data_IF_924523124144
#
_entry.id   IF_924523124144
#
_cell.length_a   1.000
_cell.length_b   1.000
_cell.length_c   1.000
_cell.angle_alpha   90.00
_cell.angle_beta   90.00
_cell.angle_gamma   90.00
#
_symmetry.space_group_name_H-M   'P 1'
#
loop_
_entity.id
_entity.type
_entity.pdbx_description
1 polymer ?
#
# COMPACT_ATOMS: atom_id res chain seq x y z
N UNK A 1 59.17 -31.21 48.63
CA UNK A 1 59.68 -31.16 47.20
C UNK A 1 58.44 -30.39 45.87
N UNK A 2 59.09 -29.30 45.71
CA UNK A 2 59.35 -29.99 44.42
C UNK A 2 58.43 -30.28 42.97
N UNK A 3 58.36 -30.57 41.99
CA UNK A 3 58.16 -29.30 41.35
C UNK A 3 57.26 -29.34 40.06
N UNK A 4 57.15 -28.50 39.17
CA UNK A 4 57.19 -27.15 38.55
C UNK A 4 56.24 -26.21 37.45
N UNK A 5 56.06 -25.37 37.67
CA UNK A 5 55.15 -24.03 36.89
C UNK A 5 53.82 -24.20 36.51
N UNK A 6 53.17 -23.44 36.34
CA UNK A 6 52.82 -22.06 35.42
C UNK A 6 53.28 -21.55 33.94
N UNK A 7 51.80 -21.39 33.64
CA UNK A 7 51.99 -20.76 32.54
C UNK A 7 50.39 -19.91 32.23
N UNK A 8 50.72 -18.32 33.05
CA UNK A 8 49.80 -17.21 32.33
C UNK A 8 49.87 -16.99 31.26
N UNK A 9 49.07 -17.18 30.01
CA UNK A 9 49.00 -16.32 28.60
C UNK A 9 48.09 -14.57 28.58
N UNK A 10 49.08 -13.99 29.34
CA UNK A 10 48.78 -12.61 28.70
C UNK A 10 48.75 -12.31 27.42
N UNK A 11 47.67 -12.05 26.52
CA UNK A 11 47.81 -11.32 25.11
C UNK A 11 47.47 -10.08 25.44
N UNK A 12 48.63 -9.54 24.74
CA UNK A 12 49.10 -8.40 24.44
C UNK A 12 48.62 -7.25 23.34
N UNK A 13 47.77 -6.56 23.56
CA UNK A 13 47.51 -5.13 22.43
C UNK A 13 48.74 -4.62 22.31
N UNK A 14 48.71 -4.70 20.88
CA UNK A 14 49.79 -3.28 20.31
C UNK A 14 48.61 -2.03 19.66
N UNK A 15 49.30 -1.08 19.72
CA UNK A 15 48.23 -0.23 19.17
C UNK A 15 49.31 -0.17 17.08
N UNK A 16 48.50 -0.19 16.30
CA UNK A 16 49.20 -0.63 14.89
C UNK A 16 48.80 1.38 14.31
N UNK A 17 49.95 2.52 14.69
CA UNK A 17 49.49 3.19 13.91
C UNK A 17 50.42 3.38 12.69
N UNK A 18 49.69 3.22 11.33
CA UNK A 18 50.16 3.63 10.35
C UNK A 18 49.25 4.44 9.96
N UNK A 19 50.41 5.75 9.15
CA UNK A 19 49.98 6.89 9.00
C UNK A 19 50.49 7.08 7.43
N UNK A 20 50.05 7.71 6.27
CA UNK A 20 50.75 8.34 5.19
C UNK A 20 49.40 7.66 4.22
N UNK A 21 48.75 8.27 3.37
CA UNK A 21 48.45 9.90 3.07
C UNK A 21 48.62 9.65 1.39
N UNK A 22 47.81 10.35 0.62
CA UNK A 22 47.88 10.42 -0.94
C UNK A 22 47.09 9.22 -1.64
N UNK A 23 46.32 9.13 -2.36
CA UNK A 23 46.14 10.54 -3.73
C UNK A 23 44.89 10.72 -4.25
N UNK A 24 44.61 12.29 -4.36
CA UNK A 24 43.17 12.50 -5.21
C UNK A 24 43.38 11.66 -6.63
N UNK A 25 42.00 11.24 -6.67
CA UNK A 25 41.57 11.25 -8.00
C UNK A 25 39.96 12.13 -8.06
N UNK A 26 40.28 12.98 -8.99
CA UNK A 26 39.38 14.09 -8.90
C UNK A 26 38.51 13.50 -10.09
N UNK A 27 37.17 13.37 -10.43
CA UNK A 27 36.35 13.41 -11.72
C UNK A 27 35.81 12.06 -11.92
N UNK A 28 34.52 11.71 -11.36
CA UNK A 28 33.73 10.97 -11.46
C UNK A 28 32.57 10.77 -10.45
N UNK A 29 31.58 11.95 -10.55
CA UNK A 29 30.73 11.88 -9.94
C UNK A 29 29.78 11.16 -10.66
N UNK A 30 28.86 9.59 -10.31
CA UNK A 30 27.84 9.57 -10.77
C UNK A 30 26.84 10.43 -10.64
N UNK A 31 26.40 10.98 -11.83
CA UNK A 31 25.06 12.02 -12.01
C UNK A 31 24.18 10.63 -12.05
N UNK A 32 23.72 10.71 -10.60
CA UNK A 32 22.17 10.09 -10.76
C UNK A 32 21.44 10.97 -11.58
N UNK A 33 21.02 10.63 -12.74
CA UNK A 33 20.13 10.90 -13.46
C UNK A 33 18.65 10.68 -12.54
N UNK A 34 18.29 12.19 -11.78
CA UNK A 34 16.93 11.68 -11.21
C UNK A 34 16.31 12.26 -12.56
N UNK A 35 15.27 11.59 -12.76
CA UNK A 35 14.75 11.82 -14.17
C UNK A 35 13.78 12.84 -13.81
N UNK A 36 14.25 13.99 -13.51
CA UNK A 36 13.16 15.15 -13.56
C UNK A 36 12.00 15.39 -14.64
N UNK A 37 10.62 14.92 -14.28
CA UNK A 37 9.72 15.24 -14.75
C UNK A 37 9.92 16.30 -16.31
N UNK A 38 9.87 15.99 -17.35
CA UNK A 38 10.17 16.71 -18.79
C UNK A 38 8.88 16.78 -19.28
N UNK A 39 7.71 17.30 -17.92
CA UNK A 39 6.09 17.32 -18.51
C UNK A 39 6.66 18.71 -18.91
N UNK A 40 6.12 19.05 -20.11
CA UNK A 40 5.31 20.18 -20.97
C UNK A 40 4.36 20.76 -19.76
N UNK A 41 4.34 22.04 -19.56
CA UNK A 41 3.68 22.52 -18.23
C UNK A 41 2.13 22.73 -18.65
N UNK A 42 1.70 21.95 -20.20
CA UNK A 42 0.40 21.66 -20.19
C UNK A 42 -0.06 20.35 -20.07
N UNK A 43 0.74 19.70 -20.38
CA UNK A 43 0.11 17.76 -19.82
C UNK A 43 -0.42 18.14 -18.70
N UNK A 44 -1.83 16.91 -18.64
CA UNK A 44 -3.03 17.06 -17.45
C UNK A 44 -2.05 15.69 -16.54
N UNK A 45 -1.79 16.25 -15.50
CA UNK A 45 -1.08 15.66 -14.42
C UNK A 45 -2.40 15.34 -13.13
N UNK A 46 -2.00 14.28 -12.70
CA UNK A 46 -2.87 13.59 -11.21
C UNK A 46 -2.61 14.38 -9.90
N UNK A 47 -3.12 15.39 -9.27
CA UNK A 47 -3.30 15.61 -8.06
C UNK A 47 -3.15 14.35 -7.10
N UNK A 48 -2.96 13.18 -6.76
CA UNK A 48 -2.75 12.93 -5.85
C UNK A 48 -1.41 11.54 -6.31
N UNK A 49 -0.86 11.19 -5.39
CA UNK A 49 0.36 10.93 -5.55
C UNK A 49 0.93 10.28 -3.91
N UNK A 50 2.29 10.32 -3.27
CA UNK A 50 3.28 10.26 -2.19
C UNK A 50 2.73 11.29 -1.16
N UNK A 51 2.25 12.28 -1.16
CA UNK A 51 2.52 13.59 -0.29
C UNK A 51 0.63 13.27 -0.10
N UNK A 52 -0.65 12.74 -1.09
CA UNK A 52 -1.47 12.97 -0.46
C UNK A 52 -2.25 11.58 0.50
N UNK A 53 -1.30 10.68 -0.28
CA UNK A 53 -1.40 9.07 0.82
C UNK A 53 -0.28 9.17 2.02
N UNK A 54 0.55 9.73 2.74
CA UNK A 54 1.37 10.26 3.44
C UNK A 54 0.21 10.86 4.67
N UNK A 55 -0.31 12.05 3.93
CA UNK A 55 -1.38 12.58 4.95
C UNK A 55 -2.53 11.64 5.13
N UNK A 56 -3.22 10.99 4.31
CA UNK A 56 -4.18 10.61 4.38
C UNK A 56 -3.79 8.80 5.43
N UNK A 57 -2.61 8.51 5.23
CA UNK A 57 -2.24 7.43 6.50
C UNK A 57 -2.38 8.26 7.79
N UNK A 58 -1.38 9.35 7.87
CA UNK A 58 -1.82 10.11 9.17
C UNK A 58 -2.94 10.40 10.15
N UNK A 59 -3.87 10.54 8.79
CA UNK A 59 -5.47 10.87 9.50
C UNK A 59 -6.09 9.77 9.70
N UNK A 60 -6.03 8.42 8.98
CA UNK A 60 -6.33 7.01 9.61
C UNK A 60 -5.66 6.72 11.28
N UNK A 61 -4.19 7.23 11.27
CA UNK A 61 -3.89 6.82 12.42
C UNK A 61 -4.02 7.80 13.42
N UNK A 62 -4.98 8.88 12.99
CA UNK A 62 -5.39 9.97 14.32
C UNK A 62 -7.00 9.49 14.26
N UNK A 63 -7.48 8.64 13.55
CA UNK A 63 -8.67 7.82 13.30
C UNK A 63 -9.01 6.77 14.35
N UNK A 64 -7.78 6.07 14.51
CA UNK A 64 -7.61 4.79 15.23
C UNK A 64 -8.40 5.21 16.12
N UNK A 65 -8.92 4.04 17.13
CA UNK A 65 -8.82 3.85 18.46
C UNK A 65 -8.05 4.21 19.77
N UNK A 66 -7.78 4.36 20.78
CA UNK A 66 -6.99 4.75 21.13
C UNK A 66 -5.30 3.69 21.73
N UNK A 67 -6.52 2.53 21.92
CA UNK A 67 -5.71 1.46 22.14
C UNK A 67 -5.03 0.40 20.79
N UNK A 68 -5.51 1.19 19.56
CA UNK A 68 -4.88 0.52 18.46
C UNK A 68 -3.52 1.29 17.70
N UNK A 69 -4.04 2.95 18.53
CA UNK A 69 -2.35 4.42 18.28
C UNK A 69 -1.62 3.91 18.52
N UNK A 70 -1.45 2.48 19.83
CA UNK A 70 0.04 2.77 20.54
C UNK A 70 0.26 1.59 19.82
N UNK A 71 -0.37 0.81 18.98
CA UNK A 71 0.55 -0.21 18.42
C UNK A 71 1.26 -0.20 16.72
N UNK A 72 0.67 0.87 16.57
CA UNK A 72 1.07 1.50 14.51
C UNK A 72 1.50 2.62 14.63
N UNK A 73 2.85 3.20 14.35
CA UNK A 73 3.43 4.33 14.10
C UNK A 73 2.36 4.90 13.29
N UNK A 74 2.69 6.52 13.93
CA UNK A 74 1.94 7.56 13.97
C UNK A 74 1.94 7.86 12.37
N UNK A 75 3.40 8.05 11.62
CA UNK A 75 3.43 7.95 9.94
C UNK A 75 3.28 6.45 9.52
N UNK A 76 1.83 5.78 8.84
CA UNK A 76 2.06 4.30 8.88
C UNK A 76 1.85 4.17 7.70
N UNK A 77 2.64 4.32 6.70
CA UNK A 77 2.62 4.74 5.37
C UNK A 77 4.51 5.00 4.95
N UNK A 78 4.89 3.84 4.00
CA UNK A 78 5.81 4.32 3.81
C UNK A 78 5.57 3.35 1.81
N UNK A 79 6.89 3.69 1.31
CA UNK A 79 6.55 3.11 -0.30
C UNK A 79 7.90 2.63 -0.94
N UNK A 80 7.41 2.11 -1.70
CA UNK A 80 8.30 0.97 -2.41
C UNK A 80 8.72 1.52 -4.04
N UNK A 81 9.78 1.43 -4.83
CA UNK A 81 9.59 1.98 -6.16
C UNK A 81 8.72 0.36 -7.18
N UNK A 82 8.71 -0.35 -6.69
CA UNK A 82 7.72 -1.31 -7.67
C UNK A 82 6.62 -1.67 -8.15
N UNK A 83 6.62 -1.57 -9.30
CA UNK A 83 5.72 -1.43 -10.84
C UNK A 83 4.38 -2.66 -10.00
N UNK A 84 4.88 -3.88 -9.43
CA UNK A 84 3.74 -4.44 -9.30
C UNK A 84 3.10 -3.83 -8.22
N UNK A 85 1.58 -3.75 -8.46
CA UNK A 85 0.21 -3.12 -8.06
C UNK A 85 0.71 -4.23 -6.44
N UNK A 86 0.77 -3.11 -4.93
CA UNK A 86 0.94 -4.14 -3.82
C UNK A 86 0.40 -3.13 -2.42
N UNK A 87 0.01 -3.90 -1.34
CA UNK A 87 0.11 -3.11 -0.34
C UNK A 87 0.35 -4.59 1.10
N UNK A 88 1.46 -4.39 1.54
CA UNK A 88 2.02 -5.22 2.23
C UNK A 88 2.11 -4.75 4.01
N UNK A 89 1.67 -5.76 5.08
CA UNK A 89 2.16 -5.15 6.40
C UNK A 89 3.51 -5.12 6.85
N UNK A 90 4.20 -4.64 7.09
CA UNK A 90 6.09 -4.57 7.70
C UNK A 90 6.04 -4.60 8.99
N UNK A 91 6.54 -4.72 10.74
CA UNK A 91 6.74 -4.93 11.35
C UNK A 91 8.78 -4.99 11.47
N UNK A 92 8.92 -3.09 11.96
CA UNK A 92 10.75 -2.97 12.18
C UNK A 92 10.68 -3.09 13.52
N UNK A 93 11.58 -4.36 13.98
CA UNK A 93 11.69 -4.66 15.32
C UNK A 93 12.77 -3.73 15.66
N UNK A 94 12.40 -2.71 16.13
CA UNK A 94 13.31 -1.38 16.66
C UNK A 94 13.33 -1.29 18.17
N UNK A 95 14.14 -0.96 18.88
CA UNK A 95 13.88 -0.92 20.20
C UNK A 95 14.13 0.55 20.41
N UNK A 96 12.70 1.09 21.00
CA UNK A 96 11.97 0.34 22.24
C UNK A 96 11.16 -0.61 21.83
N UNK A 97 10.23 0.46 20.90
CA UNK A 97 8.70 -0.21 20.70
C UNK A 97 8.86 -0.17 18.82
N UNK A 98 8.50 -1.73 18.85
CA UNK A 98 8.16 -1.91 16.91
C UNK A 98 7.34 -1.23 16.00
N UNK A 99 8.15 -1.03 15.38
CA UNK A 99 7.32 -0.15 14.15
C UNK A 99 6.46 -0.59 13.19
N UNK A 100 5.34 -1.00 13.53
CA UNK A 100 4.10 -1.54 12.71
C UNK A 100 3.61 -0.34 11.30
N UNK A 101 4.02 -0.88 10.52
CA UNK A 101 3.06 0.63 9.08
C UNK A 101 3.15 -0.78 7.72
N UNK A 102 3.09 -0.02 6.90
CA UNK A 102 2.20 -0.50 5.59
C UNK A 102 3.09 0.14 4.66
N UNK A 103 3.56 -1.04 3.82
CA UNK A 103 4.27 -0.54 2.83
C UNK A 103 3.52 -0.61 1.14
N UNK A 104 3.53 0.53 0.69
CA UNK A 104 2.82 0.65 -0.61
C UNK A 104 4.06 0.90 -1.89
N UNK A 105 3.40 0.24 -3.10
CA UNK A 105 3.90 -0.16 -4.37
C UNK A 105 3.85 1.04 -5.33
N UNK A 106 4.79 1.96 -6.34
CA UNK A 106 4.22 2.61 -7.33
C UNK A 106 3.44 2.12 -7.64
N UNK A 107 3.08 0.71 -8.09
CA UNK A 107 2.30 0.18 -9.10
C UNK A 107 0.84 0.24 -8.60
N UNK A 108 0.88 0.65 -6.97
CA UNK A 108 -0.89 0.53 -6.75
C UNK A 108 -0.82 1.88 -6.88
N UNK A 109 -0.64 3.03 -6.64
CA UNK A 109 -0.36 4.78 -6.86
C UNK A 109 -1.00 4.69 -8.30
N UNK A 110 -0.41 4.39 -9.21
CA UNK A 110 -1.04 3.73 -10.51
C UNK A 110 -2.48 3.01 -10.43
N UNK A 111 -2.40 2.27 -10.01
CA UNK A 111 -3.45 1.03 -10.21
C UNK A 111 -4.85 2.18 -9.60
N UNK A 112 -4.61 2.67 -8.69
CA UNK A 112 -5.85 4.00 -7.89
C UNK A 112 -6.04 4.65 -8.83
N UNK A 113 -5.00 5.19 -9.19
CA UNK A 113 -5.15 6.23 -9.93
C UNK A 113 -6.09 6.17 -11.47
N UNK A 114 -5.71 4.99 -12.04
CA UNK A 114 -6.12 4.59 -13.43
C UNK A 114 -7.71 4.45 -13.27
N UNK A 115 -7.85 3.22 -12.40
CA UNK A 115 -9.36 2.80 -11.48
C UNK A 115 -10.02 4.17 -11.33
N UNK A 116 -9.66 4.76 -10.48
CA UNK A 116 -10.41 5.59 -9.99
C UNK A 116 -10.97 6.87 -11.07
N UNK A 117 -9.81 6.94 -12.05
CA UNK A 117 -10.00 7.49 -12.86
C UNK A 117 -11.15 7.37 -14.55
N UNK A 118 -10.82 5.82 -14.49
CA UNK A 118 -11.61 5.42 -15.57
C UNK A 118 -13.17 5.12 -14.59
N UNK A 119 -13.41 5.15 -13.85
CA UNK A 119 -14.57 5.13 -13.16
C UNK A 119 -15.32 6.47 -12.71
N UNK A 120 -14.49 7.28 -13.20
CA UNK A 120 -15.07 9.14 -13.26
C UNK A 120 -15.26 9.72 -14.81
N UNK A 121 -14.44 8.90 -15.43
CA UNK A 121 -14.83 8.93 -16.89
C UNK A 121 -16.09 8.34 -17.18
N UNK A 122 -16.34 6.66 -16.89
CA UNK A 122 -17.72 6.36 -17.18
C UNK A 122 -18.78 6.80 -16.67
N UNK A 123 -18.86 8.13 -16.01
CA UNK A 123 -20.09 9.53 -15.74
C UNK A 123 -20.08 9.68 -17.14
N UNK A 124 -18.97 10.14 -17.86
CA UNK A 124 -19.29 10.53 -19.56
C UNK A 124 -19.17 9.83 -20.54
N UNK A 125 -18.55 8.97 -20.67
CA UNK A 125 -18.47 7.32 -21.36
C UNK A 125 -18.97 6.84 -20.69
N UNK A 126 -20.47 5.94 -21.05
CA UNK A 126 -20.68 4.59 -20.48
C UNK A 126 -20.23 3.43 -20.89
N UNK A 127 -19.40 2.67 -20.23
CA UNK A 127 -18.93 1.37 -20.65
C UNK A 127 -17.32 1.85 -20.69
N UNK A 128 -16.55 2.81 -20.51
CA UNK A 128 -15.26 2.96 -20.44
C UNK A 128 -14.85 2.25 -18.93
N UNK A 129 -15.07 2.67 -17.54
CA UNK A 129 -14.90 1.24 -16.95
C UNK A 129 -14.52 -0.06 -17.24
N UNK A 130 -15.21 -0.44 -18.00
CA UNK A 130 -15.39 -1.74 -17.71
C UNK A 130 -14.96 -2.14 -19.28
N UNK A 131 -14.31 -1.53 -19.89
CA UNK A 131 -13.03 -1.50 -21.26
C UNK A 131 -11.90 -1.49 -20.47
N UNK A 132 -11.62 -0.47 -19.62
CA UNK A 132 -10.42 -0.54 -18.99
C UNK A 132 -9.71 -1.69 -18.04
N UNK A 133 -11.02 -2.63 -17.38
CA UNK A 133 -10.98 -3.65 -16.70
C UNK A 133 -10.53 -4.49 -17.52
N UNK A 134 -11.27 -4.90 -18.95
CA UNK A 134 -10.62 -5.76 -19.44
C UNK A 134 -9.59 -5.33 -19.73
N UNK A 135 -8.97 -4.57 -20.10
CA UNK A 135 -7.04 -4.56 -20.18
C UNK A 135 -6.61 -4.98 -19.21
N UNK A 136 -7.10 -4.74 -17.84
CA UNK A 136 -6.61 -4.57 -17.14
C UNK A 136 -6.14 -5.65 -16.35
N UNK A 137 -7.14 -7.06 -16.75
CA UNK A 137 -7.34 -7.96 -16.42
C UNK A 137 -6.36 -9.09 -17.14
N UNK A 138 -5.20 -8.22 -18.09
CA UNK A 138 -4.34 -8.90 -18.72
C UNK A 138 -2.97 -8.47 -18.30
N UNK A 139 -2.94 -7.71 -17.64
CA UNK A 139 -1.34 -7.40 -16.79
C UNK A 139 -0.76 -8.04 -16.04
N UNK A 140 0.71 -8.85 -16.03
CA UNK A 140 1.65 -9.33 -15.01
C UNK A 140 1.48 -8.87 -13.57
N UNK A 141 1.70 -7.76 -13.81
CA UNK A 141 2.52 -7.00 -12.84
C UNK A 141 3.63 -6.49 -12.97
N UNK A 142 4.65 -7.45 -13.98
CA UNK A 142 5.91 -6.55 -13.87
C UNK A 142 6.18 -5.49 -14.58
N UNK A 143 5.75 -5.12 -14.81
CA UNK A 143 5.88 -4.00 -15.89
C UNK A 143 4.46 -2.67 -15.27
N UNK A 144 5.10 -1.59 -15.71
CA UNK A 144 4.43 -0.52 -15.73
C UNK A 144 3.06 -0.97 -16.20
N UNK A 145 1.86 -0.38 -15.24
CA UNK A 145 0.14 -0.75 -15.55
C UNK A 145 0.29 0.27 -17.47
N UNK A 146 -0.77 -0.37 -18.22
CA UNK A 146 -0.89 0.45 -19.18
C UNK A 146 -1.97 1.19 -19.15
N UNK A 147 -1.70 2.58 -20.19
CA UNK A 147 -2.60 3.52 -20.06
C UNK A 147 -4.09 3.67 -19.94
N UNK A 148 -4.57 4.30 -19.69
CA UNK A 148 -5.77 4.20 -19.82
C UNK A 148 -6.52 4.75 -21.43
N UNK A 149 -7.12 4.42 -21.90
CA UNK A 149 -7.57 4.21 -23.35
C UNK A 149 -7.81 5.40 -23.73
N UNK A 150 -7.34 6.58 -24.72
CA UNK A 150 -7.81 7.84 -25.19
C UNK A 150 -7.20 8.63 -24.15
N UNK A 151 -6.55 8.74 -23.44
CA UNK A 151 -6.30 10.26 -22.17
C UNK A 151 -6.06 11.49 -22.95
N UNK A 152 -5.48 11.46 -24.47
CA UNK A 152 -5.40 12.54 -25.05
C UNK A 152 -7.00 13.51 -25.14
N UNK A 153 -8.13 12.92 -24.84
CA UNK A 153 -9.36 13.30 -24.83
C UNK A 153 -9.75 14.01 -23.48
N UNK A 154 -9.73 15.77 -23.60
CA UNK A 154 -9.30 16.98 -23.29
C UNK A 154 -11.06 16.57 -22.15
N UNK A 155 -11.95 15.98 -22.94
CA UNK A 155 -13.18 15.64 -21.77
C UNK A 155 -13.38 14.91 -20.86
N UNK A 156 -11.56 14.15 -20.73
CA UNK A 156 -12.19 13.15 -19.70
C UNK A 156 -11.03 14.08 -18.54
N UNK A 157 -10.07 15.00 -18.66
CA UNK A 157 -9.33 16.37 -17.98
C UNK A 157 -9.90 17.41 -17.54
N UNK A 158 -11.47 17.31 -17.02
CA UNK A 158 -12.25 18.34 -16.39
C UNK A 158 -12.08 18.61 -14.63
N UNK A 159 -12.50 19.41 -14.29
CA UNK A 159 -11.89 19.55 -12.80
C UNK A 159 -13.67 18.71 -12.66
N UNK A 160 -14.19 18.35 -12.73
CA UNK A 160 -15.32 17.36 -11.87
C UNK A 160 -14.85 15.66 -12.03
N UNK A 161 -13.95 15.65 -13.43
CA UNK A 161 -13.69 14.51 -13.48
C UNK A 161 -12.70 14.13 -12.46
N UNK A 162 -11.70 15.07 -12.51
CA UNK A 162 -10.50 15.03 -11.40
C UNK A 162 -10.58 14.74 -10.04
N UNK A 163 -12.14 15.91 -10.01
CA UNK A 163 -12.60 15.86 -8.76
C UNK A 163 -12.89 14.47 -7.98
N UNK A 164 -13.73 13.84 -9.22
CA UNK A 164 -14.55 12.39 -8.57
C UNK A 164 -13.25 11.33 -8.91
N UNK A 165 -12.13 11.83 -9.09
CA UNK A 165 -10.91 10.66 -9.42
C UNK A 165 -10.32 10.74 -8.20
N UNK A 166 -10.22 12.27 -7.45
CA UNK A 166 -9.85 12.40 -6.18
C UNK A 166 -10.71 11.84 -5.34
N UNK A 167 -11.39 11.71 -5.05
CA UNK A 167 -12.42 11.18 -3.88
C UNK A 167 -12.13 10.02 -3.90
N UNK A 168 -12.72 9.21 -5.28
CA UNK A 168 -12.23 7.75 -5.52
C UNK A 168 -11.25 7.16 -4.71
N UNK A 169 -10.22 7.93 -5.51
CA UNK A 169 -8.93 7.99 -4.74
C UNK A 169 -8.35 7.57 -3.58
N UNK A 170 -8.97 8.63 -2.66
CA UNK A 170 -9.00 9.19 -1.28
C UNK A 170 -9.94 7.69 -0.65
N UNK A 171 -10.99 7.28 -1.05
CA UNK A 171 -11.95 6.10 -0.46
C UNK A 171 -11.24 4.68 -1.06
N UNK A 172 -10.66 4.44 -2.14
CA UNK A 172 -9.69 3.36 -1.71
C UNK A 172 -8.53 3.35 -1.28
N UNK A 173 -7.74 4.28 -1.19
CA UNK A 173 -6.41 3.92 -0.45
C UNK A 173 -6.61 4.13 1.31
N UNK A 174 -8.29 4.83 1.45
CA UNK A 174 -8.15 4.76 3.36
C UNK A 174 -9.32 3.62 3.35
N UNK A 175 -9.55 3.22 2.60
CA UNK A 175 -10.07 1.42 2.89
C UNK A 175 -9.02 0.26 2.87
N UNK A 176 -8.47 0.22 1.89
CA UNK A 176 -7.18 -0.49 1.73
C UNK A 176 -5.95 -0.39 2.86
N UNK A 177 -5.24 0.30 3.06
CA UNK A 177 -4.40 0.89 4.06
C UNK A 177 -5.41 0.85 5.28
N UNK A 178 -6.34 1.32 5.21
CA UNK A 178 -7.45 1.00 7.05
C UNK A 178 -7.34 -0.83 7.03
N UNK A 179 -7.75 -1.91 6.39
CA UNK A 179 -7.34 -3.29 6.60
C UNK A 179 -6.16 -3.79 7.06
N UNK A 180 -4.99 -2.92 6.17
CA UNK A 180 -3.50 -3.79 6.46
C UNK A 180 -3.23 -3.37 8.03
N UNK A 181 -3.54 -1.79 8.36
CA UNK A 181 -3.58 -1.55 9.53
C UNK A 181 -4.05 -2.20 10.34
N UNK A 182 -5.25 -2.86 10.34
CA UNK A 182 -6.36 -3.73 10.85
C UNK A 182 -5.60 -5.06 11.04
N UNK A 183 -4.78 -5.96 10.28
CA UNK A 183 -4.35 -7.06 10.36
C UNK A 183 -2.66 -6.59 11.31
N UNK A 184 -2.39 -5.56 11.89
CA UNK A 184 -1.61 -5.47 12.67
C UNK A 184 -2.26 -5.35 14.25
N UNK A 185 -3.40 -4.81 14.39
CA UNK A 185 -3.24 -4.16 15.73
C UNK A 185 -5.07 -5.46 15.96
N UNK A 186 -5.25 -6.19 15.10
CA UNK A 186 -6.08 -7.48 15.77
C UNK A 186 -4.65 -8.60 15.33
N UNK A 187 -3.79 -8.73 15.33
CA UNK A 187 -2.76 -9.21 16.01
C UNK A 187 -2.47 -10.50 14.78
N UNK A 188 -2.99 -10.26 13.84
CA UNK A 188 -3.45 -10.89 12.94
C UNK A 188 -1.51 -11.12 11.50
N UNK A 189 -1.28 -10.14 11.63
CA UNK A 189 0.67 -9.78 11.18
C UNK A 189 1.41 -10.78 12.00
N UNK A 190 1.27 -10.94 13.48
CA UNK A 190 1.84 -11.28 14.55
C UNK A 190 1.66 -12.76 14.59
N UNK A 191 0.73 -13.51 14.46
CA UNK A 191 -0.10 -14.93 14.24
C UNK A 191 0.82 -15.64 12.88
N UNK A 192 0.96 -14.49 11.48
CA UNK A 192 1.45 -15.10 9.77
C UNK A 192 2.66 -15.01 9.87
N UNK A 193 3.09 -13.95 10.96
CA UNK A 193 4.76 -13.08 10.71
C UNK A 193 5.54 -13.92 9.76
N UNK A 194 5.89 -15.19 10.11
CA UNK A 194 7.07 -16.46 9.67
C UNK A 194 6.57 -16.79 8.31
N UNK A 195 5.55 -16.95 7.94
CA UNK A 195 4.70 -17.12 6.37
C UNK A 195 4.58 -15.82 5.42
N UNK A 196 4.83 -14.81 6.19
CA UNK A 196 4.70 -13.29 5.37
C UNK A 196 6.24 -13.19 5.14
N UNK A 197 7.31 -13.91 5.14
CA UNK A 197 8.45 -13.73 4.34
C UNK A 197 8.58 -14.41 2.51
N UNK A 198 9.49 -13.22 2.58
CA UNK A 198 9.77 -13.69 1.02
C UNK A 198 9.48 -14.98 0.56
N UNK A 199 9.00 -15.21 -1.11
CA UNK A 199 9.23 -16.75 -1.17
C UNK A 199 10.15 -16.84 -1.94
N UNK A 200 10.95 -17.74 -3.01
CA UNK A 200 11.59 -18.23 -3.51
C UNK A 200 12.42 -17.32 -4.82
N UNK A 201 11.67 -16.24 -4.82
CA UNK A 201 11.58 -14.79 -5.61
C UNK A 201 11.72 -13.20 -4.92
N UNK A 202 11.84 -13.70 -4.08
CA UNK A 202 12.44 -11.90 -2.98
C UNK A 202 11.19 -11.32 -3.22
N UNK A 203 9.54 -11.93 -3.44
CA UNK A 203 8.07 -11.90 -3.10
C UNK A 203 7.54 -11.92 -2.23
N UNK A 204 7.17 -10.70 -1.04
CA UNK A 204 6.02 -11.02 0.49
C UNK A 204 5.26 -11.61 -0.18
N UNK A 205 5.09 -12.64 0.31
CA UNK A 205 3.70 -13.14 0.34
C UNK A 205 2.73 -12.65 1.18
N UNK A 206 1.37 -12.03 0.26
CA UNK A 206 -0.01 -11.77 0.70
C UNK A 206 -0.40 -12.17 1.75
N UNK A 207 -0.91 -11.77 2.97
CA UNK A 207 -1.39 -11.60 4.09
C UNK A 207 -2.66 -12.37 3.71
N UNK A 208 -3.18 -12.29 2.91
CA UNK A 208 -4.57 -12.83 1.98
C UNK A 208 -4.87 -13.98 1.73
N UNK A 209 -3.64 -14.94 1.56
CA UNK A 209 -3.46 -15.62 1.28
C UNK A 209 -3.77 -16.81 2.70
N UNK A 210 -3.41 -16.45 3.60
CA UNK A 210 -3.18 -16.99 5.40
C UNK A 210 -4.13 -16.75 5.84
N UNK A 211 -4.93 -15.93 5.81
CA UNK A 211 -6.04 -15.23 6.42
C UNK A 211 -6.85 -16.31 6.50
N UNK A 212 -7.59 -17.11 7.32
CA UNK A 212 -9.43 -17.26 7.46
C UNK A 212 -10.18 -16.10 7.06
N UNK A 213 -11.18 -16.98 6.51
CA UNK A 213 -12.46 -16.03 5.60
C UNK A 213 -12.86 -14.29 7.00
N UNK A 214 -13.47 -15.48 8.19
CA UNK A 214 -13.23 -14.58 9.70
C UNK A 214 -12.20 -13.44 9.82
N UNK A 215 -11.58 -13.93 9.71
CA UNK A 215 -10.00 -13.06 10.04
C UNK A 215 -10.16 -11.82 8.62
N UNK A 216 -10.44 -12.01 7.69
CA UNK A 216 -10.47 -10.82 6.55
C UNK A 216 -11.85 -10.36 6.81
N UNK A 217 -12.71 -10.94 7.11
CA UNK A 217 -13.96 -9.88 7.18
C UNK A 217 -13.77 -8.99 8.84
N UNK A 218 -12.98 -9.15 9.60
CA UNK A 218 -12.89 -8.56 10.63
C UNK A 218 -11.78 -7.54 10.26
N UNK A 219 -10.57 -7.67 9.50
CA UNK A 219 -10.01 -6.67 9.32
C UNK A 219 -10.66 -5.55 7.82
N UNK A 220 -11.43 -5.98 7.21
CA UNK A 220 -12.40 -5.62 6.18
C UNK A 220 -13.22 -4.40 7.39
N UNK A 221 -14.39 -5.36 7.72
CA UNK A 221 -14.88 -4.06 8.98
C UNK A 221 -13.95 -3.04 9.75
N UNK A 222 -13.10 -3.66 10.30
CA UNK A 222 -12.06 -2.37 10.64
C UNK A 222 -11.72 -1.25 9.62
N UNK A 223 -11.24 -1.89 8.67
CA UNK A 223 -10.51 -0.90 7.76
C UNK A 223 -11.61 0.34 7.27
N UNK A 224 -12.45 -0.16 7.31
CA UNK A 224 -14.26 0.05 6.48
C UNK A 224 -14.41 1.12 8.03
N UNK A 225 -14.04 0.68 8.86
CA UNK A 225 -14.93 1.79 9.89
C UNK A 225 -13.82 3.08 10.25
N UNK A 226 -12.98 2.58 9.65
CA UNK A 226 -11.39 3.54 10.09
C UNK A 226 -11.25 4.77 8.63
N UNK A 227 -11.88 4.03 8.05
CA UNK A 227 -12.00 5.05 6.45
C UNK A 227 -13.07 5.86 7.27
N UNK A 228 -14.15 5.63 7.63
CA UNK A 228 -15.56 6.12 7.65
C UNK A 228 -15.20 7.32 8.92
N UNK A 229 -14.62 7.30 9.77
CA UNK A 229 -14.13 7.67 10.83
C UNK A 229 -12.95 9.02 10.27
N UNK A 230 -12.59 8.72 9.12
CA UNK A 230 -11.85 9.60 8.26
C UNK A 230 -12.53 10.58 7.46
N UNK A 231 -13.77 10.75 7.47
CA UNK A 231 -14.93 11.35 6.36
C UNK A 231 -14.96 10.24 5.29
N UNK A 232 -14.03 9.50 4.72
CA UNK A 232 -14.28 8.36 3.55
C UNK A 232 -15.20 7.69 3.02
N UNK A 233 -16.05 7.82 1.88
CA UNK A 233 -17.38 7.05 1.62
C UNK A 233 -16.51 5.64 1.29
N UNK A 234 -17.64 4.57 0.99
CA UNK A 234 -16.71 3.61 0.10
C UNK A 234 -17.12 3.17 -1.34
N UNK A 235 -17.31 4.07 -2.41
CA UNK A 235 -18.26 4.34 -3.55
C UNK A 235 -16.46 3.78 -4.40
N UNK A 236 -15.08 4.15 -4.05
CA UNK A 236 -14.12 3.59 -4.42
C UNK A 236 -13.83 2.42 -3.74
N UNK A 237 -13.73 2.30 -3.20
CA UNK A 237 -13.22 0.94 -3.07
C UNK A 237 -14.10 -0.23 -3.54
N UNK A 238 -15.72 -0.03 -3.35
CA UNK A 238 -16.34 -0.81 -4.83
C UNK A 238 -15.90 -0.85 -6.27
N UNK A 239 -15.30 0.41 -6.67
CA UNK A 239 -15.18 0.54 -7.86
C UNK A 239 -13.56 -0.28 -8.25
N UNK A 240 -12.93 -0.47 -6.88
CA UNK A 240 -11.91 -1.64 -6.84
C UNK A 240 -12.39 -3.03 -6.81
N UNK A 241 -13.26 -3.46 -5.76
CA UNK A 241 -13.84 -4.58 -6.10
C UNK A 241 -14.61 -5.20 -7.28
N UNK A 242 -15.03 -4.15 -7.71
CA UNK A 242 -16.02 -4.24 -8.75
C UNK A 242 -14.99 -5.03 -10.24
N UNK A 243 -13.74 -4.24 -10.15
CA UNK A 243 -12.43 -4.42 -11.08
C UNK A 243 -12.39 -5.49 -11.06
N UNK A 244 -12.05 -6.03 -10.06
CA UNK A 244 -10.78 -7.14 -9.72
C UNK A 244 -12.35 -8.72 -9.84
N UNK A 245 -13.37 -8.42 -9.65
CA UNK A 245 -14.67 -9.25 -9.69
C UNK A 245 -14.85 -9.69 -11.01
N UNK A 246 -14.75 -8.15 -12.05
CA UNK A 246 -15.06 -8.35 -13.39
C UNK A 246 -13.86 -9.30 -14.38
N UNK A 247 -13.16 -9.26 -13.89
CA UNK A 247 -11.32 -9.96 -14.46
C UNK A 247 -11.70 -11.17 -14.77
N UNK A 248 -12.00 -11.55 -16.66
CA UNK A 248 -12.03 -13.20 -17.31
C UNK A 248 -11.00 -13.78 -16.38
N UNK A 249 -9.64 -13.47 -15.97
CA UNK A 249 -8.87 -14.25 -15.41
C UNK A 249 -7.95 -12.92 -13.98
N UNK A 250 -8.21 -13.24 -12.87
CA UNK A 250 -7.45 -12.49 -12.33
C UNK A 250 -6.07 -12.38 -12.12
N UNK A 251 -5.50 -11.30 -12.33
CA UNK A 251 -3.92 -11.36 -12.26
C UNK A 251 -3.43 -11.92 -10.62
N UNK A 252 -1.85 -12.16 -10.93
CA UNK A 252 -1.38 -12.58 -9.05
C UNK A 252 -1.32 -11.46 -8.25
N UNK A 253 -1.14 -10.21 -8.73
CA UNK A 253 -0.84 -9.00 -8.07
C UNK A 253 -2.77 -8.66 -7.09
N UNK A 254 -3.73 -8.94 -7.66
CA UNK A 254 -4.81 -8.46 -7.55
C UNK A 254 -5.18 -9.54 -5.94
N UNK A 255 -4.50 -10.63 -5.36
CA UNK A 255 -4.32 -10.74 -4.19
C UNK A 255 -4.02 -10.04 -3.04
N UNK A 256 -3.51 -9.09 -3.12
CA UNK A 256 -3.24 -8.36 -2.34
C UNK A 256 -4.10 -7.61 -1.90
N UNK A 257 -5.51 -7.14 -2.69
CA UNK A 257 -6.55 -6.21 -2.62
C UNK A 257 -7.97 -7.27 -1.68
N UNK A 258 -8.10 -8.32 -2.34
CA UNK A 258 -8.97 -9.12 -2.63
C UNK A 258 -8.82 -10.79 -2.25
N UNK A 259 -9.03 -11.39 -1.68
CA UNK A 259 -8.71 -12.78 -1.82
C UNK A 259 -9.91 -13.57 -2.60
N UNK A 260 -9.23 -14.12 -3.04
CA UNK A 260 -10.17 -15.18 -4.01
C UNK A 260 -11.26 -15.91 -3.61
N UNK A 261 -11.61 -16.66 -2.25
CA UNK A 261 -12.61 -16.61 -1.95
C UNK A 261 -13.99 -15.71 -2.10
N UNK A 262 -13.74 -14.39 -1.62
CA UNK A 262 -14.83 -13.90 -1.64
C UNK A 262 -15.50 -13.22 -2.25
N UNK A 263 -17.27 -13.23 -2.06
CA UNK A 263 -17.86 -12.87 -2.55
C UNK A 263 -17.94 -11.82 -2.47
N UNK A 264 -17.29 -10.67 -3.77
CA UNK A 264 -17.63 -9.14 -3.57
C UNK A 264 -18.99 -8.61 -3.85
N UNK A 265 -20.08 -9.34 -4.21
CA UNK A 265 -21.39 -9.11 -4.16
C UNK A 265 -22.20 -8.92 -2.69
N UNK A 266 -21.45 -10.02 -2.32
CA UNK A 266 -22.18 -9.85 0.03
C UNK A 266 -21.17 -8.92 0.12
N UNK A 267 -19.70 -8.85 0.07
CA UNK A 267 -18.47 -7.93 1.08
C UNK A 267 -19.44 -6.34 0.32
N UNK A 268 -19.91 -5.85 -1.17
CA UNK A 268 -20.54 -4.47 -0.91
C UNK A 268 -21.98 -4.35 -0.38
N UNK A 269 -22.87 -5.28 -0.50
CA UNK A 269 -24.39 -5.34 0.34
C UNK A 269 -23.72 -5.10 2.26
N UNK A 270 -22.50 -5.74 2.36
CA UNK A 270 -21.97 -5.46 4.24
C UNK A 270 -21.65 -4.04 3.80
N UNK A 271 -20.81 -3.26 3.39
CA UNK A 271 -19.73 -2.43 3.45
C UNK A 271 -20.74 -1.40 3.36
N UNK A 272 -21.99 -1.30 2.59
CA UNK A 272 -23.25 -0.10 2.70
C UNK A 272 -24.22 -0.14 3.64
N UNK A 273 -24.34 -1.22 3.93
CA UNK A 273 -24.66 -1.22 5.44
C UNK A 273 -24.21 -0.53 6.36
N UNK A 274 -22.92 -0.84 6.74
CA UNK A 274 -21.73 -0.50 7.78
C UNK A 274 -21.65 1.22 7.45
N UNK A 275 -21.74 1.72 6.17
CA UNK A 275 -21.90 3.23 5.59
C UNK A 275 -23.25 3.53 6.38
N UNK A 276 -24.07 3.56 5.66
CA UNK A 276 -25.61 3.86 6.38
C UNK A 276 -25.91 3.82 7.81
N UNK A 277 -24.94 2.80 8.34
CA UNK A 277 -25.64 2.26 10.10
C UNK A 277 -24.54 3.59 10.71
N UNK A 278 -23.23 3.94 9.90
CA UNK A 278 -22.70 4.74 10.40
C UNK A 278 -23.22 6.31 10.62
N UNK A 279 -23.32 6.90 8.84
CA UNK A 279 -24.33 7.94 8.57
C UNK A 279 -25.77 8.24 9.51
N UNK A 280 -26.40 7.03 10.55
CA UNK A 280 -27.13 7.08 10.65
C UNK A 280 -27.25 7.24 12.40
N UNK A 281 -25.32 7.38 12.81
CA UNK A 281 -25.11 7.41 13.93
C UNK A 281 -25.56 6.17 14.98
N UNK A 282 -25.72 4.63 14.16
CA UNK A 282 -24.92 4.11 15.35
C UNK A 282 -24.33 3.65 15.37
N UNK A 283 -23.69 3.35 16.75
CA UNK A 283 -22.22 2.30 16.91
C UNK A 283 -22.03 0.95 16.28
N UNK A 284 -20.77 0.94 15.64
CA UNK A 284 -20.56 0.19 14.79
C UNK A 284 -19.20 -0.35 15.39
N UNK A 285 -19.42 -0.58 16.92
CA UNK A 285 -18.51 -1.45 17.72
C UNK A 285 -18.50 -2.68 18.67
#
# INVERSE_FOLDING_TARGET
MRDLLSAAGSVSRRPSTILLLWLLICGGTPVVSASAPSAGADEPTYKTGYKSMRMLGLDLWKALKPKFRKQIHPEPISFETDVTPFVHVVEFPNDPEPMRMVFISVGFIDLVNNIAHAKAIDRIQKGYFKQYVLSLAQESGEKELKELPGLSDKRFWTEDVLNEQLSNFNQIVGVVVGIKLAHHYLGQYLKYKDELKDDAQHHTVSINNLLTPKEWDAALRCGVIDALNCGLSIEGVEALYDAIDEMPKRPPWTVNFLPDQVNVKGLKKEMKKMEREFFSGKNLE
#
